data_IF_767303463346
#
_entry.id   IF_767303463346
#
_cell.length_a   1.000
_cell.length_b   1.000
_cell.length_c   1.000
_cell.angle_alpha   90.00
_cell.angle_beta   90.00
_cell.angle_gamma   90.00
#
_symmetry.space_group_name_H-M   'P 1'
#
loop_
_entity.id
_entity.type
_entity.pdbx_description
1 polymer ?
#
# COMPACT_ATOMS: atom_id res chain seq x y z
N UNK A 1 -19.14 -9.22 18.93
CA UNK A 1 -17.17 -9.39 18.88
C UNK A 1 -16.88 -9.59 17.53
N UNK A 2 -16.80 -8.77 16.33
CA UNK A 2 -16.37 -8.91 15.18
C UNK A 2 -14.91 -9.00 14.95
N UNK A 3 -14.31 -10.02 14.72
CA UNK A 3 -12.71 -10.23 14.92
C UNK A 3 -12.38 -9.38 13.10
N UNK A 4 -11.41 -8.40 13.94
CA UNK A 4 -10.87 -8.08 12.51
C UNK A 4 -9.82 -9.02 11.70
N UNK A 5 -10.25 -9.36 10.52
CA UNK A 5 -9.10 -10.10 9.89
C UNK A 5 -7.53 -9.82 9.74
N UNK A 6 -6.84 -10.73 10.49
CA UNK A 6 -5.29 -10.80 10.30
C UNK A 6 -4.76 -9.76 9.25
N UNK A 7 -3.94 -8.70 9.84
CA UNK A 7 -3.37 -7.64 8.82
C UNK A 7 -2.24 -8.53 7.72
N UNK A 8 -2.73 -8.22 6.06
CA UNK A 8 -1.68 -8.74 5.12
C UNK A 8 -0.72 -8.76 6.00
N UNK A 9 0.17 -10.00 5.05
CA UNK A 9 1.99 -9.64 5.40
C UNK A 9 2.19 -8.10 4.39
N UNK A 10 3.06 -7.61 4.97
CA UNK A 10 3.57 -6.40 4.52
C UNK A 10 4.79 -6.02 4.37
N UNK A 11 5.76 -6.82 4.42
CA UNK A 11 7.25 -6.55 4.16
C UNK A 11 7.75 -5.40 3.97
N UNK A 12 7.48 -5.47 2.92
CA UNK A 12 8.11 -4.04 2.49
C UNK A 12 7.70 -2.77 2.92
N UNK A 13 5.91 -2.51 3.18
CA UNK A 13 5.33 -1.40 3.39
C UNK A 13 5.32 -1.57 5.19
N UNK A 14 5.89 -2.57 5.75
CA UNK A 14 6.05 -2.44 7.71
C UNK A 14 7.03 -1.43 7.30
N UNK A 15 8.45 -1.59 6.53
CA UNK A 15 10.19 -1.11 6.84
C UNK A 15 9.75 0.86 6.28
N UNK A 16 8.53 1.19 5.77
CA UNK A 16 8.33 2.78 5.23
C UNK A 16 7.35 3.00 6.25
N UNK A 17 9.10 4.41 7.05
CA UNK A 17 8.03 5.65 7.54
C UNK A 17 7.70 6.74 7.02
N UNK A 18 8.72 6.63 5.84
CA UNK A 18 8.47 7.97 4.67
C UNK A 18 9.16 7.92 3.09
N UNK A 19 8.34 8.25 2.18
CA UNK A 19 9.00 8.11 1.12
C UNK A 19 10.21 7.83 0.43
N UNK A 20 11.36 8.57 1.57
CA UNK A 20 13.01 8.39 1.34
C UNK A 20 13.15 6.90 1.39
N UNK A 21 12.52 6.04 2.07
CA UNK A 21 12.91 4.94 2.70
C UNK A 21 12.33 3.49 1.25
N UNK A 22 12.30 4.08 0.46
CA UNK A 22 11.95 3.22 -0.74
C UNK A 22 12.25 3.88 -2.36
N UNK A 23 13.40 4.97 -2.11
CA UNK A 23 13.78 5.62 -2.98
C UNK A 23 14.75 4.24 -4.11
N UNK A 24 15.59 3.92 -3.68
CA UNK A 24 16.58 2.54 -3.94
C UNK A 24 15.92 1.26 -4.08
N UNK A 25 14.38 1.45 -4.59
CA UNK A 25 13.58 -0.28 -4.65
C UNK A 25 13.96 -0.12 -6.32
N UNK A 26 13.78 -1.41 -6.64
CA UNK A 26 14.06 -2.13 -7.62
C UNK A 26 12.54 -2.12 -7.87
N UNK A 27 12.14 -2.36 -9.55
CA UNK A 27 11.39 -1.92 -10.04
C UNK A 27 10.14 -3.37 -9.28
N UNK A 28 10.82 -4.64 -9.55
CA UNK A 28 9.96 -5.68 -8.89
C UNK A 28 9.78 -5.33 -7.33
N UNK A 29 10.56 -4.64 -6.69
CA UNK A 29 10.67 -4.22 -5.21
C UNK A 29 9.29 -2.79 -4.89
N UNK A 30 9.11 -2.26 -6.24
CA UNK A 30 7.74 -1.50 -6.43
C UNK A 30 6.52 -1.70 -6.87
N UNK A 31 6.52 -2.57 -7.57
CA UNK A 31 5.35 -3.45 -8.33
C UNK A 31 4.78 -4.08 -6.81
N UNK A 32 5.83 -5.20 -5.93
CA UNK A 32 5.38 -5.59 -4.69
C UNK A 32 5.00 -4.84 -3.63
N UNK A 33 5.87 -3.61 -3.41
CA UNK A 33 5.28 -2.53 -2.39
C UNK A 33 4.03 -1.67 -2.92
N UNK A 34 3.26 -1.74 -4.08
CA UNK A 34 2.07 -1.34 -4.53
C UNK A 34 0.86 -2.08 -4.35
N UNK A 35 1.25 -3.55 -4.35
CA UNK A 35 0.64 -4.28 -3.88
C UNK A 35 0.02 -4.67 -2.73
N UNK A 36 1.29 -4.37 -1.90
CA UNK A 36 1.11 -4.34 -0.46
C UNK A 36 0.23 -3.27 0.02
N UNK A 37 0.49 -1.73 -0.44
CA UNK A 37 -0.29 -0.76 -0.13
C UNK A 37 -1.78 -1.05 -0.64
N UNK A 38 -2.43 -1.74 -1.68
CA UNK A 38 -3.46 -1.79 -2.24
C UNK A 38 -4.65 -3.14 -1.39
N UNK A 39 -3.24 -4.15 -0.58
CA UNK A 39 -4.03 -4.76 0.30
C UNK A 39 -4.39 -3.98 1.74
N UNK A 40 -3.72 -3.48 2.17
CA UNK A 40 -4.11 -2.47 3.06
C UNK A 40 -5.07 -1.76 3.05
N UNK A 41 -5.15 -0.43 2.18
CA UNK A 41 -5.95 -0.15 1.40
C UNK A 41 -7.57 -0.98 1.50
N UNK A 42 -7.84 -1.77 1.04
CA UNK A 42 -8.74 -3.17 1.01
C UNK A 42 -9.08 -3.64 2.23
N UNK A 43 -8.16 -4.06 3.10
CA UNK A 43 -8.51 -4.11 4.57
C UNK A 43 -9.26 -3.27 5.19
N UNK A 44 -8.77 -1.87 5.32
CA UNK A 44 -8.78 -0.58 5.92
C UNK A 44 -10.25 0.02 5.80
N UNK A 45 -10.84 -0.06 4.30
CA UNK A 45 -12.17 0.34 4.19
C UNK A 45 -13.29 -0.97 4.11
N UNK A 46 -12.85 -2.64 4.17
CA UNK A 46 -13.76 -3.31 4.09
C UNK A 46 -14.39 -3.22 5.35
N UNK A 47 -14.31 -2.34 6.64
CA UNK A 47 -14.70 -2.54 8.09
C UNK A 47 -15.75 -1.63 7.41
N UNK A 48 -15.07 -0.28 7.28
CA UNK A 48 -16.12 1.16 7.05
C UNK A 48 -17.15 1.58 5.78
N UNK A 49 -16.97 0.32 4.70
CA UNK A 49 -17.56 0.84 3.38
C UNK A 49 -16.80 2.58 3.54
N UNK A 50 -17.13 3.02 1.86
CA UNK A 50 -16.56 4.38 1.23
C UNK A 50 -15.72 3.92 -0.29
N UNK A 51 -15.42 5.29 -0.65
CA UNK A 51 -14.71 5.13 -1.96
C UNK A 51 -13.49 4.52 -2.31
N UNK A 52 -13.59 3.13 -2.04
CA UNK A 52 -11.92 2.49 -2.22
C UNK A 52 -11.89 2.52 -3.72
N UNK A 53 -12.43 2.62 -4.37
CA UNK A 53 -12.25 2.29 -6.08
C UNK A 53 -11.24 3.86 -6.30
N UNK A 54 -11.55 4.96 -5.86
CA UNK A 54 -10.37 6.25 -6.33
C UNK A 54 -9.26 6.02 -5.60
N UNK A 55 -8.52 4.88 -4.54
CA UNK A 55 -7.55 5.30 -3.98
C UNK A 55 -6.75 3.95 -4.69
N UNK A 56 -7.34 2.84 -5.13
CA UNK A 56 -6.96 2.10 -5.69
C UNK A 56 -6.50 2.02 -6.95
N UNK A 57 -7.41 2.71 -7.67
CA UNK A 57 -6.99 3.57 -9.09
C UNK A 57 -5.85 4.44 -9.17
N UNK A 58 -4.79 4.96 -8.08
CA UNK A 58 -3.90 5.84 -7.95
C UNK A 58 -2.60 5.41 -7.39
N UNK A 59 -2.60 4.18 -7.19
CA UNK A 59 -1.51 3.43 -6.05
C UNK A 59 0.17 3.23 -6.80
N UNK A 60 -0.35 2.48 -7.33
CA UNK A 60 0.91 2.97 -8.56
C UNK A 60 1.44 4.03 -9.06
N UNK A 61 0.39 5.23 -9.70
CA UNK A 61 0.87 6.36 -9.65
C UNK A 61 1.47 7.19 -8.61
N UNK A 62 1.09 7.10 -6.90
CA UNK A 62 1.27 7.53 -6.19
C UNK A 62 2.97 7.27 -5.71
N UNK A 63 2.81 5.59 -5.96
CA UNK A 63 4.20 5.11 -5.25
C UNK A 63 5.36 5.23 -6.46
N UNK A 64 4.57 5.90 -7.95
CA UNK A 64 5.83 6.01 -9.19
C UNK A 64 6.74 7.41 -8.46
N UNK A 65 5.60 8.41 -7.82
CA UNK A 65 5.98 10.29 -7.91
C UNK A 65 6.73 9.96 -6.53
N UNK A 66 6.55 9.12 -5.69
CA UNK A 66 6.99 9.19 -4.58
C UNK A 66 8.93 8.26 -4.60
N UNK A 67 9.01 7.77 -5.04
CA UNK A 67 10.01 6.87 -5.92
C UNK A 67 11.04 7.90 -6.50
N UNK A 68 10.09 8.90 -7.57
CA UNK A 68 10.99 9.53 -8.35
C UNK A 68 11.43 11.52 -7.70
N UNK A 69 10.42 11.58 -6.77
CA UNK A 69 10.62 12.82 -6.20
C UNK A 69 10.61 13.15 -4.77
#
# INVERSE_FOLDING_TARGET
MTRLPSKPKAPLLDRISSPADFRDFSIEELEQLTYEVRQEMIQSVSFTGGHLGAGLGVAELTVALHHVF
#
